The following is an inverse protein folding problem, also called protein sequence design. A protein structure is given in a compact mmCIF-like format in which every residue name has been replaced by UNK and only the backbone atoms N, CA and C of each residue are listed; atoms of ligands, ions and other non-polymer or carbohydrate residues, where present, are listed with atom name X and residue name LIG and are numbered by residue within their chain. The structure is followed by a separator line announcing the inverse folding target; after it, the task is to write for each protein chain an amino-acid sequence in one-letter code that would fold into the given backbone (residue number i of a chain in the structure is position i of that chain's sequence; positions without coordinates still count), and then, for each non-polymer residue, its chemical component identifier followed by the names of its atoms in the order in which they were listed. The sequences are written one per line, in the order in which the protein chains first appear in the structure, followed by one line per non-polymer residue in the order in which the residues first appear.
data_IF_808774195021
#
_entry.id   IF_808774195021
#
_cell.length_a   1.000
_cell.length_b   1.000
_cell.length_c   1.000
_cell.angle_alpha   90.00
_cell.angle_beta   90.00
_cell.angle_gamma   90.00
#
_symmetry.space_group_name_H-M   'P 1'
#
loop_
_entity.id
_entity.type
_entity.pdbx_description
1 polymer ?
#
# COMPACT_ATOMS: atom_id res chain seq x y z
N UNK A 1 -52.08 -8.31 -20.92
CA UNK A 1 -50.62 -8.36 -21.45
C UNK A 1 -50.42 -6.95 -21.91
N UNK A 2 -49.30 -7.14 -20.89
CA UNK A 2 -48.05 -5.94 -21.82
C UNK A 2 -47.84 -4.77 -20.33
N UNK A 3 -47.46 -4.56 -19.58
CA UNK A 3 -46.25 -3.17 -19.10
C UNK A 3 -45.52 -2.58 -20.01
N UNK A 4 -45.01 -1.46 -20.02
CA UNK A 4 -44.02 -1.05 -20.42
C UNK A 4 -42.74 -0.56 -19.15
N UNK A 5 -41.22 -1.30 -20.08
CA UNK A 5 -40.58 -1.74 -19.06
C UNK A 5 -39.70 0.04 -18.55
N UNK A 6 -38.91 0.00 -17.62
CA UNK A 6 -37.62 0.96 -16.87
C UNK A 6 -36.83 0.07 -18.39
N UNK A 7 -35.92 1.06 -18.49
CA UNK A 7 -34.34 1.00 -18.11
C UNK A 7 -33.91 1.99 -17.86
N UNK A 8 -32.88 1.82 -16.43
CA UNK A 8 -31.72 2.17 -15.75
C UNK A 8 -30.38 3.08 -16.80
N UNK A 9 -30.27 4.11 -16.47
CA UNK A 9 -28.84 4.64 -17.29
C UNK A 9 -28.13 4.88 -16.04
N UNK A 10 -26.95 3.89 -16.10
CA UNK A 10 -26.03 4.16 -14.99
C UNK A 10 -24.80 4.96 -15.84
N UNK A 11 -24.56 6.73 -15.03
CA UNK A 11 -23.49 6.74 -15.59
C UNK A 11 -21.75 6.33 -14.98
N UNK A 12 -21.08 6.10 -15.93
CA UNK A 12 -20.08 5.57 -15.88
C UNK A 12 -19.10 6.45 -16.12
N UNK A 13 -18.52 7.38 -15.07
CA UNK A 13 -17.06 8.35 -15.35
C UNK A 13 -16.10 7.93 -15.25
N UNK A 14 -15.25 7.78 -16.90
CA UNK A 14 -13.97 7.33 -17.29
C UNK A 14 -13.59 8.76 -17.32
N UNK A 15 -12.39 8.55 -16.46
CA UNK A 15 -11.26 9.70 -15.95
C UNK A 15 -10.21 9.44 -16.70
N UNK A 16 -10.35 9.56 -18.46
CA UNK A 16 -9.51 9.90 -19.13
C UNK A 16 -9.01 11.40 -19.15
N UNK A 17 -7.44 11.09 -18.15
CA UNK A 17 -7.13 12.70 -18.37
C UNK A 17 -5.84 12.71 -19.87
N UNK A 18 -6.43 13.30 -20.79
CA UNK A 18 -5.07 13.46 -21.94
C UNK A 18 -4.29 14.88 -21.33
N UNK A 19 -3.24 14.49 -21.43
CA UNK A 19 -2.11 15.90 -20.93
C UNK A 19 -0.95 16.28 -22.63
N UNK A 20 -1.80 16.92 -23.04
CA UNK A 20 -1.12 17.43 -24.06
C UNK A 20 0.21 18.58 -23.86
N UNK A 21 1.00 18.22 -23.92
CA UNK A 21 2.24 18.83 -24.05
C UNK A 21 3.04 19.72 -25.39
N UNK A 22 2.31 21.00 -25.40
CA UNK A 22 2.49 22.07 -26.62
C UNK A 22 4.42 22.18 -26.30
N UNK A 23 5.55 21.44 -26.88
CA UNK A 23 6.82 22.22 -26.61
C UNK A 23 6.92 23.37 -27.82
N UNK A 24 7.27 24.33 -27.44
CA UNK A 24 7.92 25.31 -27.98
C UNK A 24 9.25 25.72 -27.86
N UNK A 25 10.03 25.03 -28.85
CA UNK A 25 11.45 25.55 -28.59
C UNK A 25 11.60 26.87 -28.64
N UNK A 26 12.99 27.55 -28.26
CA UNK A 26 13.51 28.80 -28.61
C UNK A 26 14.89 28.19 -27.84
N UNK A 27 16.15 27.89 -29.06
CA UNK A 27 17.47 27.86 -28.85
C UNK A 27 18.33 29.21 -28.61
N UNK A 28 19.07 29.42 -27.61
CA UNK A 28 20.16 30.12 -27.40
C UNK A 28 21.13 29.98 -26.25
N UNK A 29 21.91 29.11 -27.01
CA UNK A 29 23.33 29.36 -27.15
C UNK A 29 23.97 29.80 -25.44
N UNK A 30 24.70 29.50 -25.06
CA UNK A 30 26.10 29.23 -23.78
C UNK A 30 25.67 30.83 -23.07
N UNK A 31 25.74 30.47 -21.57
CA UNK A 31 26.43 30.95 -20.21
C UNK A 31 26.49 30.20 -19.33
N UNK A 32 28.30 29.67 -19.15
CA UNK A 32 28.34 28.47 -18.08
C UNK A 32 28.32 29.27 -16.53
N UNK A 33 27.50 29.42 -16.33
CA UNK A 33 27.36 30.11 -14.54
C UNK A 33 26.56 28.57 -14.07
N UNK A 34 27.49 27.72 -13.61
CA UNK A 34 26.82 26.64 -12.61
C UNK A 34 25.96 27.14 -11.41
N UNK A 35 24.39 27.09 -11.15
CA UNK A 35 23.54 27.29 -10.03
C UNK A 35 24.47 26.70 -8.92
N UNK A 36 25.17 27.47 -8.22
CA UNK A 36 25.21 27.12 -6.99
C UNK A 36 23.84 26.77 -5.96
N UNK A 37 23.96 25.36 -5.80
CA UNK A 37 22.67 25.06 -4.91
C UNK A 37 22.04 23.85 -5.70
N UNK A 38 22.48 22.95 -5.85
CA UNK A 38 21.66 21.84 -6.26
C UNK A 38 21.13 21.68 -4.54
N UNK A 39 19.68 22.07 -4.92
CA UNK A 39 18.27 21.93 -4.86
C UNK A 39 18.43 20.33 -4.01
N UNK A 40 18.92 20.04 -3.07
CA UNK A 40 19.07 18.89 -2.28
C UNK A 40 17.27 19.59 -1.26
N UNK A 41 16.19 19.47 -2.06
CA UNK A 41 14.72 19.13 -1.27
C UNK A 41 15.22 18.55 -0.24
N UNK A 42 14.90 18.73 0.71
CA UNK A 42 14.54 18.02 2.03
C UNK A 42 13.49 17.02 1.81
N UNK A 43 13.78 15.79 2.00
CA UNK A 43 13.20 14.27 1.66
C UNK A 43 11.90 14.19 3.03
N UNK A 44 12.33 15.49 3.68
CA UNK A 44 11.07 15.20 4.79
C UNK A 44 9.30 15.75 4.48
N UNK A 45 8.74 14.77 4.65
CA UNK A 45 6.98 14.79 4.37
C UNK A 45 6.25 14.83 5.87
N UNK A 46 5.17 15.54 5.34
CA UNK A 46 4.14 15.53 6.81
C UNK A 46 2.65 15.77 6.16
N UNK A 47 2.46 15.74 6.94
CA UNK A 47 0.64 15.08 7.09
C UNK A 47 0.00 15.85 7.48
N UNK A 48 -0.88 16.25 7.34
CA UNK A 48 -1.65 17.42 7.74
C UNK A 48 -2.47 16.73 8.96
N UNK A 49 -2.85 16.89 9.90
CA UNK A 49 -3.78 16.04 10.81
C UNK A 49 -4.82 17.17 10.99
N UNK A 50 -5.05 18.15 11.08
CA UNK A 50 -6.50 18.90 11.46
C UNK A 50 -6.56 19.94 9.66
N UNK A 51 -7.96 19.76 9.83
CA UNK A 51 -7.90 20.99 8.64
C UNK A 51 -7.63 22.31 8.87
N UNK A 52 -6.86 22.50 8.29
CA UNK A 52 -6.16 24.25 8.29
C UNK A 52 -7.21 25.39 7.02
N UNK A 53 -7.11 26.69 7.46
CA UNK A 53 -7.50 27.53 6.85
C UNK A 53 -6.46 28.52 6.63
N UNK A 54 -6.08 28.78 5.27
CA UNK A 54 -5.38 30.15 4.77
C UNK A 54 -5.63 31.21 4.44
N UNK A 55 -5.81 32.03 4.72
CA UNK A 55 -6.26 33.52 4.18
C UNK A 55 -5.25 33.96 3.63
N UNK A 56 -5.30 34.13 1.72
CA UNK A 56 -4.62 35.31 1.42
C UNK A 56 -4.84 36.10 1.00
N UNK A 57 -3.76 37.29 1.01
CA UNK A 57 -4.54 38.85 0.26
C UNK A 57 -4.63 38.86 -0.61
N UNK A 58 -6.11 39.14 -1.13
CA UNK A 58 -6.33 39.21 -2.32
C UNK A 58 -6.99 37.98 -3.15
N UNK A 59 -6.93 36.90 -2.68
CA UNK A 59 -7.60 35.19 -2.90
C UNK A 59 -8.88 34.80 -2.03
N UNK A 60 -9.57 34.08 -2.71
CA UNK A 60 -10.03 33.29 -1.90
C UNK A 60 -9.45 32.58 -0.60
N UNK A 61 -10.34 32.30 0.51
CA UNK A 61 -9.48 31.26 1.49
C UNK A 61 -9.55 30.47 1.51
N UNK A 62 -8.40 29.46 1.56
CA UNK A 62 -7.92 28.57 1.06
C UNK A 62 -8.27 27.09 2.12
N UNK A 63 -8.99 25.73 2.11
CA UNK A 63 -8.81 24.79 2.93
C UNK A 63 -8.02 23.69 2.35
N UNK A 64 -7.10 23.78 3.48
CA UNK A 64 -6.10 22.31 3.30
C UNK A 64 -6.70 21.38 4.28
N UNK A 65 -7.19 20.45 3.65
CA UNK A 65 -8.00 19.30 4.32
C UNK A 65 -7.36 18.06 5.07
N UNK A 66 -7.91 17.79 6.26
CA UNK A 66 -6.60 16.48 6.98
C UNK A 66 -6.58 15.92 5.99
N UNK A 67 -5.21 15.05 5.99
CA UNK A 67 -4.54 13.76 5.20
C UNK A 67 -3.82 14.88 4.15
N UNK A 68 -4.04 16.27 4.16
CA UNK A 68 -3.41 16.33 2.84
C UNK A 68 -1.71 16.21 3.47
N UNK A 69 -0.66 15.57 2.01
CA UNK A 69 0.49 15.70 2.29
C UNK A 69 1.52 16.96 2.03
N UNK A 70 2.43 17.76 2.65
CA UNK A 70 3.66 18.49 2.72
C UNK A 70 4.87 18.05 2.30
N UNK A 71 5.73 18.66 1.64
CA UNK A 71 7.48 19.08 1.68
C UNK A 71 7.43 20.24 2.39
N UNK A 72 8.83 20.19 3.28
CA UNK A 72 9.15 21.07 3.55
C UNK A 72 9.55 22.27 2.48
N UNK A 73 9.43 24.08 2.53
CA UNK A 73 9.60 24.43 2.39
C UNK A 73 9.89 25.90 2.69
N UNK A 74 11.24 26.08 2.51
CA UNK A 74 11.47 27.16 2.59
C UNK A 74 10.68 28.19 2.11
N UNK A 75 10.27 29.66 2.98
CA UNK A 75 9.30 30.74 2.37
C UNK A 75 10.53 31.98 2.41
N UNK A 76 10.32 32.39 0.75
CA UNK A 76 10.92 32.98 0.40
C UNK A 76 9.61 34.44 0.48
N UNK A 77 10.38 36.01 0.42
CA UNK A 77 9.93 36.95 0.34
C UNK A 77 9.67 37.03 -1.66
N UNK A 78 8.92 38.05 -1.97
CA UNK A 78 8.80 38.89 -3.10
C UNK A 78 10.38 39.50 -3.56
N UNK A 79 11.10 39.36 -2.95
CA UNK A 79 12.63 39.55 -3.23
C UNK A 79 13.59 38.87 -3.19
N UNK A 80 12.81 37.18 -2.98
CA UNK A 80 13.85 35.84 -2.61
C UNK A 80 14.23 36.12 -1.46
N UNK A 81 14.25 36.63 -0.79
CA UNK A 81 15.31 36.38 0.37
C UNK A 81 14.36 35.09 1.49
N UNK A 82 14.92 34.57 1.97
CA UNK A 82 14.46 33.55 2.87
C UNK A 82 14.05 34.45 4.22
N UNK A 83 12.86 33.81 4.80
CA UNK A 83 11.66 34.02 5.88
C UNK A 83 12.00 32.98 6.74
N UNK A 84 12.85 34.21 8.16
CA UNK A 84 12.27 33.26 8.92
C UNK A 84 11.45 32.47 9.16
N UNK A 85 11.68 30.71 9.97
CA UNK A 85 9.93 30.42 10.25
C UNK A 85 9.26 31.34 11.74
N UNK A 86 8.52 31.33 11.38
CA UNK A 86 7.43 31.47 12.37
C UNK A 86 7.88 30.15 13.94
N UNK A 87 8.03 31.02 14.85
CA UNK A 87 7.89 29.88 16.31
C UNK A 87 6.86 29.34 16.64
N UNK A 88 6.28 28.30 16.24
CA UNK A 88 5.93 26.77 16.39
C UNK A 88 5.13 27.00 15.26
N UNK A 89 5.01 27.49 13.65
CA UNK A 89 4.93 26.91 12.40
C UNK A 89 5.92 26.71 11.76
N UNK A 90 5.48 25.43 10.64
CA UNK A 90 6.16 24.78 9.56
C UNK A 90 5.70 25.24 8.43
N UNK A 91 6.80 25.99 7.17
CA UNK A 91 5.99 26.29 6.36
C UNK A 91 6.36 24.75 4.96
N UNK A 92 4.88 24.55 4.41
CA UNK A 92 5.04 23.40 3.75
C UNK A 92 4.45 23.82 2.60
N UNK A 93 4.93 23.20 1.31
CA UNK A 93 4.60 23.17 0.40
C UNK A 93 3.58 22.15 -0.03
N UNK A 94 2.14 21.92 -0.22
CA UNK A 94 0.97 21.00 -0.35
C UNK A 94 1.59 20.46 -1.70
N UNK A 95 1.38 19.02 -1.29
CA UNK A 95 1.76 18.04 -2.56
C UNK A 95 -0.06 17.59 -3.45
N UNK A 96 -0.94 17.78 -2.50
CA UNK A 96 -2.07 17.69 -2.80
C UNK A 96 -2.78 18.58 -3.76
N UNK A 97 -2.11 19.93 -3.28
CA UNK A 97 -2.26 21.42 -4.64
C UNK A 97 -1.97 22.14 -5.08
N UNK A 98 -1.98 22.11 -6.39
CA UNK A 98 -0.74 22.96 -7.09
C UNK A 98 -0.30 24.33 -6.65
N UNK A 99 0.46 24.55 -6.72
CA UNK A 99 0.93 25.89 -5.88
C UNK A 99 0.86 26.83 -4.86
N UNK A 100 0.77 25.49 -3.68
CA UNK A 100 0.18 26.06 -2.63
C UNK A 100 1.68 25.75 -1.60
N UNK A 101 2.03 27.25 -0.85
CA UNK A 101 2.87 26.68 0.27
C UNK A 101 1.90 27.58 1.17
N UNK A 102 1.88 27.22 2.54
CA UNK A 102 1.21 27.30 3.37
C UNK A 102 1.72 27.26 5.00
N UNK A 103 2.37 28.31 5.82
CA UNK A 103 2.62 28.21 7.59
C UNK A 103 1.66 27.36 8.59
N UNK A 104 1.92 26.28 9.01
CA UNK A 104 0.72 25.40 9.27
C UNK A 104 1.27 25.29 10.77
N UNK A 105 0.41 25.38 12.02
CA UNK A 105 0.62 24.98 12.99
C UNK A 105 1.55 23.58 13.19
N UNK A 106 2.58 23.63 13.91
CA UNK A 106 3.67 22.51 14.23
C UNK A 106 2.66 21.25 15.11
N UNK A 107 1.05 21.86 15.33
CA UNK A 107 0.47 20.68 16.29
C UNK A 107 -0.61 20.01 15.79
N UNK A 108 -0.53 20.89 14.32
CA UNK A 108 -1.49 20.68 13.49
C UNK A 108 -1.03 19.53 12.15
N UNK A 109 0.25 19.13 12.14
CA UNK A 109 0.83 18.62 11.34
C UNK A 109 2.06 17.29 11.93
N UNK A 110 2.16 16.22 11.20
CA UNK A 110 2.97 15.15 12.08
C UNK A 110 3.95 14.97 11.20
N UNK A 111 5.04 14.56 10.99
CA UNK A 111 6.43 14.08 10.35
C UNK A 111 5.97 12.65 9.90
N UNK A 112 6.36 12.80 8.86
CA UNK A 112 6.20 11.31 8.36
C UNK A 112 7.71 10.33 8.10
N UNK A 113 7.67 9.23 8.36
CA UNK A 113 9.20 8.69 7.91
C UNK A 113 9.06 8.45 6.17
N UNK A 114 10.21 8.59 5.43
CA UNK A 114 9.88 8.37 4.58
C UNK A 114 9.68 7.19 3.48
N UNK A 115 9.51 5.90 4.07
CA UNK A 115 9.04 4.55 3.71
C UNK A 115 7.52 4.74 4.07
N UNK A 116 7.10 5.31 4.89
CA UNK A 116 5.31 5.82 5.53
C UNK A 116 5.34 6.39 4.25
N UNK A 117 5.97 7.83 4.10
CA UNK A 117 5.45 8.45 3.16
C UNK A 117 5.14 7.95 1.68
N UNK A 118 5.93 6.90 1.16
CA UNK A 118 5.93 6.20 -0.30
C UNK A 118 4.95 5.66 -0.27
N UNK A 119 4.70 4.78 0.89
CA UNK A 119 2.47 4.01 0.56
C UNK A 119 1.64 5.16 0.66
N UNK A 120 1.92 6.14 1.54
CA UNK A 120 0.52 7.26 1.08
C UNK A 120 0.63 8.06 0.33
N UNK A 121 1.25 8.28 -0.58
CA UNK A 121 1.78 9.45 -1.83
C UNK A 121 0.16 8.67 -2.90
N UNK A 122 0.53 7.68 -3.34
CA UNK A 122 -0.26 7.51 -3.90
C UNK A 122 -2.19 7.47 -3.64
N UNK A 123 -2.27 7.43 -2.50
CA UNK A 123 -3.65 7.61 -1.92
C UNK A 123 -4.11 9.33 -2.21
N UNK A 124 -5.04 8.57 -3.30
CA UNK A 124 -5.61 10.16 -3.44
C UNK A 124 -6.26 10.94 -2.40
N UNK A 125 -7.35 10.22 -2.04
CA UNK A 125 -8.11 10.43 -1.51
C UNK A 125 -7.82 11.21 -0.04
N UNK A 126 -7.39 12.01 0.80
CA UNK A 126 -7.03 12.87 1.97
C UNK A 126 -7.94 12.21 3.10
N UNK A 127 -9.22 11.49 3.23
CA UNK A 127 -9.85 11.21 4.21
C UNK A 127 -9.43 9.84 4.36
N UNK A 128 -8.93 9.11 3.37
CA UNK A 128 -8.60 7.37 3.55
C UNK A 128 -7.17 7.90 3.54
N UNK A 129 -6.57 8.05 3.13
CA UNK A 129 -4.92 8.11 3.74
C UNK A 129 -4.87 8.88 5.08
N UNK A 130 -5.65 9.69 5.71
CA UNK A 130 -5.38 9.99 7.13
C UNK A 130 -6.51 8.84 8.02
N UNK A 131 -6.96 8.27 7.56
CA UNK A 131 -7.79 6.98 8.76
C UNK A 131 -6.88 6.10 8.42
N UNK A 132 -6.08 5.95 7.42
CA UNK A 132 -5.24 4.56 7.31
C UNK A 132 -3.64 5.12 8.20
N UNK A 133 -3.45 6.45 8.36
CA UNK A 133 -2.35 6.71 9.03
C UNK A 133 -2.57 6.49 10.32
N UNK A 134 -4.20 6.76 10.71
CA UNK A 134 -4.93 6.66 12.61
C UNK A 134 -4.70 4.84 12.37
N UNK A 135 -4.41 4.13 11.46
CA UNK A 135 -4.91 2.87 12.04
C UNK A 135 -3.68 1.93 11.65
N UNK A 136 -2.58 2.35 13.58
CA UNK A 136 -1.59 1.63 13.28
C UNK A 136 -1.27 0.09 12.82
N UNK A 137 -2.36 -0.75 13.89
CA UNK A 137 -2.29 -2.33 13.26
C UNK A 137 -2.33 -2.40 11.55
N UNK A 138 -3.38 -2.09 11.01
CA UNK A 138 -3.13 -1.81 9.77
C UNK A 138 -2.07 -1.28 8.57
N UNK A 139 -1.78 -0.75 9.14
CA UNK A 139 -0.35 0.00 8.51
C UNK A 139 1.23 -1.09 8.75
N UNK A 140 1.02 -1.81 9.86
CA UNK A 140 1.97 -2.15 10.60
C UNK A 140 1.80 -4.08 9.62
N UNK A 141 0.62 -4.33 9.18
CA UNK A 141 0.30 -5.27 8.48
C UNK A 141 0.52 -5.26 6.87
N UNK A 142 0.48 -4.22 6.94
CA UNK A 142 0.81 -3.64 4.98
C UNK A 142 2.34 -3.34 4.62
N UNK A 143 2.54 -3.24 6.31
CA UNK A 143 4.66 -3.52 5.89
C UNK A 143 4.98 -4.89 5.03
N UNK A 144 4.05 -5.83 5.48
CA UNK A 144 4.38 -7.30 5.20
C UNK A 144 4.01 -7.67 4.36
N UNK A 145 2.93 -6.65 3.47
CA UNK A 145 2.23 -7.01 2.09
C UNK A 145 3.92 -6.87 0.52
N UNK A 146 4.35 -7.94 0.25
CA UNK A 146 4.99 -8.15 -0.46
C UNK A 146 4.81 -9.36 -2.14
N UNK A 147 5.27 -8.95 -2.80
CA UNK A 147 5.55 -10.09 -4.24
C UNK A 147 5.07 -11.41 -3.58
N UNK A 148 3.94 -11.56 -3.96
CA UNK A 148 3.56 -13.16 -3.32
C UNK A 148 2.23 -13.19 -2.49
N UNK A 149 2.33 -12.07 -1.50
CA UNK A 149 1.24 -11.80 -0.54
C UNK A 149 0.06 -12.42 -1.18
N UNK A 150 -0.87 -12.93 -0.23
CA UNK A 150 -2.09 -12.92 -0.83
C UNK A 150 -2.88 -11.65 -0.34
N UNK A 151 -3.95 -11.10 -0.74
CA UNK A 151 -4.57 -9.87 -0.57
C UNK A 151 -6.40 -9.73 -0.88
N UNK A 152 -6.61 -9.14 -0.19
CA UNK A 152 -8.52 -8.29 -0.58
C UNK A 152 -8.07 -7.10 -1.27
N UNK A 153 -8.57 -6.96 -2.68
CA UNK A 153 -8.80 -5.54 -3.06
C UNK A 153 -9.91 -5.06 -3.47
N UNK A 154 -9.68 -3.88 -2.85
CA UNK A 154 -11.28 -2.59 -3.17
C UNK A 154 -10.94 -1.95 -4.73
N UNK A 155 -11.96 -2.66 -5.83
CA UNK A 155 -12.26 -1.68 -6.87
C UNK A 155 -12.51 -0.53 -7.00
N UNK A 156 -13.96 -0.67 -6.51
CA UNK A 156 -14.58 0.24 -6.20
C UNK A 156 -15.31 0.93 -4.86
N UNK A 157 -15.70 1.64 -4.37
CA UNK A 157 -16.03 1.91 -3.26
C UNK A 157 -17.35 1.38 -3.20
N UNK A 158 -17.80 0.51 -2.03
CA UNK A 158 -19.07 -0.57 -2.08
C UNK A 158 -19.25 -1.78 -2.45
N UNK A 159 -18.45 -2.05 -3.26
CA UNK A 159 -18.21 -3.30 -3.56
C UNK A 159 -17.81 -4.38 -2.71
N UNK A 160 -17.86 -5.97 -2.64
CA UNK A 160 -17.13 -6.57 -2.05
C UNK A 160 -15.74 -6.67 -2.58
N UNK A 161 -14.50 -6.50 -1.62
CA UNK A 161 -12.61 -6.87 -1.88
C UNK A 161 -12.56 -8.30 -2.61
N UNK A 162 -12.07 -7.82 -3.56
CA UNK A 162 -11.80 -8.87 -4.42
C UNK A 162 -10.44 -9.68 -3.94
N UNK A 163 -10.64 -11.20 -3.94
CA UNK A 163 -9.29 -12.13 -4.07
C UNK A 163 -8.07 -11.37 -5.00
N UNK A 164 -6.55 -12.07 -4.37
CA UNK A 164 -5.78 -11.16 -5.15
C UNK A 164 -4.57 -11.52 -4.81
N UNK A 165 -3.42 -11.72 -5.78
CA UNK A 165 -1.95 -12.47 -5.44
C UNK A 165 -1.26 -10.66 -5.81
N UNK A 166 -0.33 -10.40 -5.03
CA UNK A 166 1.00 -9.12 -5.02
C UNK A 166 1.68 -9.61 -6.35
N UNK A 167 1.57 -8.97 -7.17
CA UNK A 167 2.74 -9.26 -8.26
C UNK A 167 3.59 -8.65 -8.64
N UNK A 168 3.73 -7.35 -7.59
CA UNK A 168 4.81 -6.31 -8.58
C UNK A 168 4.25 -5.09 -7.15
N UNK A 169 5.84 -4.80 -6.34
CA UNK A 169 5.24 -3.38 -5.15
C UNK A 169 6.43 -2.52 -6.09
N UNK A 170 6.13 -1.36 -6.06
CA UNK A 170 6.76 -0.12 -6.12
C UNK A 170 6.43 1.00 -6.77
N UNK A 171 7.04 2.06 -7.48
CA UNK A 171 7.48 3.28 -7.87
C UNK A 171 6.66 2.67 -9.54
N UNK A 172 5.68 3.57 -9.87
CA UNK A 172 5.37 3.18 -11.24
C UNK A 172 6.31 4.21 -12.48
N UNK A 173 6.89 5.48 -11.62
CA UNK A 173 7.19 6.81 -12.32
C UNK A 173 8.66 7.10 -11.61
N UNK A 174 9.60 5.88 -11.49
CA UNK A 174 10.74 6.12 -10.33
C UNK A 174 11.42 7.66 -10.98
N UNK A 175 11.27 7.86 -12.26
CA UNK A 175 11.88 9.35 -12.53
C UNK A 175 11.56 10.33 -11.90
N UNK A 176 10.18 10.45 -11.23
CA UNK A 176 9.16 11.02 -10.42
C UNK A 176 10.03 11.39 -9.16
N UNK A 177 9.99 12.59 -8.49
CA UNK A 177 10.63 13.03 -7.30
C UNK A 177 9.46 12.85 -5.98
N UNK A 178 8.78 12.26 -6.48
CA UNK A 178 8.02 11.53 -5.50
C UNK A 178 6.93 10.89 -6.00
N UNK A 179 7.49 9.82 -6.24
CA UNK A 179 6.68 8.08 -6.84
C UNK A 179 6.70 7.65 -5.81
N UNK A 180 4.97 7.44 -5.28
CA UNK A 180 4.78 6.55 -4.34
C UNK A 180 5.43 4.94 -4.61
N UNK A 181 5.12 4.34 -3.51
CA UNK A 181 4.55 2.61 -4.01
C UNK A 181 3.20 2.29 -3.87
N UNK A 182 3.53 1.75 -5.14
CA UNK A 182 2.02 0.78 -5.91
C UNK A 182 2.39 -0.37 -5.88
N UNK A 183 1.31 -1.40 -5.77
CA UNK A 183 0.89 -2.21 -5.72
C UNK A 183 0.11 -2.94 -7.01
N UNK A 184 1.12 -3.98 -7.67
CA UNK A 184 0.42 -4.29 -8.83
C UNK A 184 -0.08 -5.64 -8.46
N UNK A 185 -1.43 -6.10 -8.27
CA UNK A 185 -1.91 -7.64 -8.08
C UNK A 185 -2.87 -8.41 -8.85
N UNK A 186 -2.37 -9.40 -9.18
CA UNK A 186 -3.50 -10.37 -9.89
C UNK A 186 -4.46 -10.68 -9.24
N UNK A 187 -5.56 -10.57 -10.10
CA UNK A 187 -7.03 -10.65 -9.29
C UNK A 187 -7.30 -12.47 -9.49
N UNK A 188 -7.58 -13.13 -8.35
CA UNK A 188 -7.77 -14.49 -8.32
C UNK A 188 -9.74 -14.96 -9.26
N UNK A 189 -9.50 -15.86 -9.07
CA UNK A 189 -11.37 -16.59 -9.98
C UNK A 189 -12.42 -15.43 -9.82
N UNK A 190 -13.05 -14.99 -8.44
CA UNK A 190 -13.71 -13.87 -8.02
C UNK A 190 -14.32 -12.97 -9.10
N UNK A 191 -12.63 -12.47 -9.10
CA UNK A 191 -12.35 -11.16 -9.88
C UNK A 191 -11.22 -11.38 -11.00
N UNK A 192 -11.39 -12.55 -11.69
CA UNK A 192 -10.94 -12.66 -12.98
C UNK A 192 -11.85 -11.74 -14.45
N UNK A 193 -11.30 -11.23 -15.06
CA UNK A 193 -11.78 -9.95 -16.27
C UNK A 193 -12.23 -8.91 -15.60
N UNK A 194 -12.01 -9.03 -14.09
CA UNK A 194 -12.25 -7.14 -13.69
C UNK A 194 -11.27 -6.37 -13.57
N UNK A 195 -10.23 -6.42 -14.04
CA UNK A 195 -8.66 -6.01 -13.62
C UNK A 195 -8.76 -5.01 -14.74
N UNK A 196 -7.33 -4.35 -15.20
CA UNK A 196 -7.55 -3.00 -16.23
C UNK A 196 -6.39 -3.49 -16.82
N UNK A 197 -5.50 -3.62 -17.09
CA UNK A 197 -4.15 -4.13 -17.40
C UNK A 197 -3.93 -5.58 -17.06
N UNK A 198 -2.78 -6.01 -18.40
CA UNK A 198 -1.91 -7.55 -17.80
C UNK A 198 -0.87 -7.25 -17.36
N UNK A 199 -0.62 -6.49 -16.40
CA UNK A 199 0.72 -6.40 -15.64
C UNK A 199 1.65 -5.14 -16.49
N UNK A 200 1.23 -4.02 -17.14
CA UNK A 200 1.99 -3.43 -18.05
C UNK A 200 1.50 -1.82 -17.47
N UNK A 201 2.33 -0.77 -17.64
CA UNK A 201 2.38 0.43 -17.30
C UNK A 201 2.72 1.17 -17.88
N UNK A 202 2.37 1.78 -18.81
CA UNK A 202 3.04 3.05 -19.74
C UNK A 202 3.71 2.35 -21.01
N UNK A 203 3.65 1.29 -21.24
CA UNK A 203 4.39 0.83 -21.86
C UNK A 203 5.53 -0.16 -21.62
N UNK A 204 5.84 -0.33 -20.21
CA UNK A 204 6.70 -0.98 -19.40
C UNK A 204 5.75 -2.35 -18.85
N UNK A 205 6.56 -3.92 -19.34
CA UNK A 205 6.04 -4.90 -18.41
C UNK A 205 6.73 -4.88 -17.45
N UNK A 206 5.71 -4.59 -15.70
CA UNK A 206 5.99 -5.11 -14.48
C UNK A 206 5.96 -6.44 -14.12
N UNK A 207 4.67 -6.77 -14.37
CA UNK A 207 4.61 -8.41 -13.95
C UNK A 207 3.64 -8.86 -15.60
N UNK A 208 3.26 -9.89 -15.22
CA UNK A 208 2.29 -10.56 -16.41
C UNK A 208 1.37 -11.83 -15.31
N UNK A 209 -0.12 -11.55 -16.11
CA UNK A 209 -1.11 -11.97 -15.83
C UNK A 209 -1.67 -12.27 -16.85
N UNK A 210 -2.96 -13.53 -16.24
CA UNK A 210 -4.07 -13.53 -17.52
C UNK A 210 -4.52 -12.30 -17.98
N UNK A 211 -5.10 -12.13 -19.22
CA UNK A 211 -6.20 -10.74 -19.58
C UNK A 211 -7.45 -9.94 -19.11
N UNK A 212 -7.14 -9.02 -18.52
CA UNK A 212 -7.72 -8.15 -17.44
C UNK A 212 -7.87 -8.94 -16.19
N UNK A 213 -6.58 -9.59 -15.48
CA UNK A 213 -6.61 -9.80 -13.96
C UNK A 213 -5.72 -9.56 -13.61
N UNK A 214 -4.88 -8.06 -14.27
CA UNK A 214 -4.01 -7.39 -13.68
C UNK A 214 -4.36 -5.95 -13.22
N UNK A 215 -4.15 -5.36 -11.64
CA UNK A 215 -4.86 -4.02 -11.24
C UNK A 215 -3.28 -3.70 -10.42
N UNK A 216 -3.45 -1.96 -10.70
CA UNK A 216 -2.75 -1.18 -9.93
C UNK A 216 -3.21 -0.49 -8.96
N UNK A 217 -2.90 -0.63 -7.43
CA UNK A 217 -3.59 -0.38 -6.71
C UNK A 217 -2.55 0.62 -5.55
N UNK A 218 -2.81 1.15 -4.41
CA UNK A 218 -2.75 1.93 -3.20
C UNK A 218 -2.66 1.38 -2.57
N UNK A 219 -2.48 1.39 -1.31
CA UNK A 219 -2.33 0.38 -0.09
C UNK A 219 -3.73 1.22 0.67
N UNK A 220 -4.52 1.79 0.41
CA UNK A 220 -5.96 2.22 1.15
C UNK A 220 -6.68 1.09 0.26
N UNK A 221 -7.04 0.49 -0.36
CA UNK A 221 -7.20 -0.66 -1.11
C UNK A 221 -6.94 -1.87 -1.08
N UNK A 222 -5.83 -2.08 -0.03
CA UNK A 222 -5.15 -3.60 -0.10
C UNK A 222 -5.73 -3.95 1.37
N UNK A 223 -6.17 -5.04 1.72
CA UNK A 223 -5.70 -6.17 2.72
C UNK A 223 -5.21 -6.94 2.75
N UNK A 224 -4.17 -7.14 3.80
CA UNK A 224 -3.63 -8.57 3.94
C UNK A 224 -4.71 -9.51 4.38
N UNK A 225 -4.76 -10.87 3.42
CA UNK A 225 -5.52 -12.24 3.67
C UNK A 225 -4.58 -13.07 4.16
N UNK A 226 -4.73 -13.07 5.36
CA UNK A 226 -4.27 -14.30 5.88
C UNK A 226 -5.09 -15.18 6.10
N UNK A 227 -4.40 -16.46 5.30
CA UNK A 227 -5.34 -18.10 5.51
C UNK A 227 -5.66 -18.29 7.02
N UNK A 228 -6.89 -18.11 7.47
CA UNK A 228 -7.16 -18.64 9.00
C UNK A 228 -7.11 -20.25 8.61
N UNK A 229 -6.81 -20.96 8.09
CA UNK A 229 -6.93 -22.54 7.55
C UNK A 229 -5.66 -22.88 8.00
N UNK A 230 -4.60 -22.15 8.43
CA UNK A 230 -3.15 -22.29 9.14
C UNK A 230 -2.96 -22.23 10.85
N UNK A 231 -4.59 -22.12 11.49
CA UNK A 231 -4.35 -22.55 12.71
C UNK A 231 -4.39 -23.94 12.71
N UNK A 232 -3.16 -24.67 12.15
CA UNK A 232 -2.82 -25.82 12.67
C UNK A 232 -2.61 -26.02 14.42
N UNK A 233 -3.82 -26.44 14.81
CA UNK A 233 -4.31 -26.42 16.03
C UNK A 233 -3.06 -27.31 17.03
N UNK A 234 -2.20 -26.79 18.02
CA UNK A 234 -1.21 -27.42 18.57
C UNK A 234 -1.33 -29.15 18.46
N UNK A 235 -0.99 -30.02 18.28
CA UNK A 235 -1.17 -31.37 18.04
C UNK A 235 -0.88 -31.52 19.49
N UNK A 236 -1.96 -31.37 20.68
CA UNK A 236 -2.10 -31.73 22.11
C UNK A 236 -2.00 -33.50 22.18
N UNK A 237 -1.23 -33.97 22.35
CA UNK A 237 -0.84 -35.50 22.98
C UNK A 237 -1.92 -36.04 23.86
N UNK A 238 -2.89 -36.13 23.78
CA UNK A 238 -3.80 -36.76 24.40
C UNK A 238 -3.81 -38.37 24.92
N UNK A 239 -2.66 -38.44 25.79
CA UNK A 239 -2.42 -39.50 26.45
C UNK A 239 -1.54 -39.39 27.12
N UNK A 240 -1.36 -38.92 28.84
CA UNK A 240 -1.29 -39.88 29.81
C UNK A 240 -0.82 -38.62 31.18
N UNK A 241 -1.56 -38.98 32.17
CA UNK A 241 -1.86 -38.17 33.38
C UNK A 241 -1.42 -36.98 33.99
N UNK A 242 -2.18 -36.05 34.93
CA UNK A 242 -2.24 -35.04 34.64
C UNK A 242 -0.70 -34.56 35.64
N UNK A 243 0.39 -35.00 35.43
CA UNK A 243 1.42 -34.51 36.45
C UNK A 243 2.95 -34.77 35.33
N UNK A 244 3.33 -34.21 34.31
CA UNK A 244 4.12 -33.36 34.25
C UNK A 244 4.53 -32.18 32.88
N UNK A 245 4.58 -31.36 33.28
CA UNK A 245 5.28 -30.45 32.38
C UNK A 245 6.53 -30.78 32.24
N UNK A 246 6.66 -31.34 30.75
CA UNK A 246 7.83 -31.35 29.98
C UNK A 246 7.59 -31.51 28.56
N UNK A 247 8.28 -31.48 28.00
CA UNK A 247 8.63 -31.65 26.42
C UNK A 247 8.09 -33.23 26.27
N UNK A 248 7.62 -33.48 25.23
CA UNK A 248 7.19 -34.92 25.29
C UNK A 248 8.60 -35.27 24.41
N UNK A 249 8.79 -36.63 24.14
CA UNK A 249 10.13 -37.42 23.49
C UNK A 249 9.71 -36.59 22.23
N UNK A 250 11.23 -36.54 21.22
CA UNK A 250 10.61 -35.84 20.24
C UNK A 250 10.39 -37.33 19.28
N UNK A 251 9.59 -36.48 18.06
CA UNK A 251 8.99 -37.05 17.17
C UNK A 251 10.38 -37.86 16.57
N UNK A 252 10.34 -39.14 16.61
CA UNK A 252 11.49 -40.01 15.49
C UNK A 252 10.72 -40.90 14.28
N UNK A 253 11.56 -40.89 13.22
CA UNK A 253 10.86 -41.73 11.99
C UNK A 253 10.96 -42.90 12.70
N UNK A 254 9.64 -43.49 12.73
CA UNK A 254 8.95 -44.74 12.49
C UNK A 254 8.23 -44.81 13.81
N UNK A 255 8.05 -43.36 14.58
CA UNK A 255 6.84 -43.18 15.72
C UNK A 255 5.23 -43.79 15.31
N UNK A 256 4.39 -43.88 15.84
CA UNK A 256 2.98 -44.41 15.37
C UNK A 256 2.21 -42.98 15.79
N UNK A 257 1.74 -41.87 15.41
CA UNK A 257 0.96 -41.01 15.15
C UNK A 257 -0.35 -41.38 14.91
N UNK A 258 -1.26 -40.47 15.53
CA UNK A 258 -2.68 -40.35 15.03
C UNK A 258 -2.66 -39.06 14.18
N UNK A 259 -3.10 -38.71 12.96
CA UNK A 259 -3.34 -37.81 12.51
C UNK A 259 -5.02 -37.39 12.84
N UNK A 260 -5.05 -36.28 12.98
CA UNK A 260 -6.37 -36.05 12.81
C UNK A 260 -6.96 -35.26 11.41
N UNK A 261 -7.70 -36.12 10.42
CA UNK A 261 -8.38 -35.59 9.19
C UNK A 261 -9.40 -34.95 9.00
N UNK A 262 -10.07 -34.66 7.57
CA UNK A 262 -11.04 -33.89 7.65
C UNK A 262 -12.14 -34.91 7.61
N UNK A 263 -11.82 -36.30 7.40
CA UNK A 263 -12.61 -37.56 7.08
C UNK A 263 -12.82 -38.27 8.98
N UNK A 264 -11.96 -37.73 9.83
CA UNK A 264 -11.62 -38.23 11.47
C UNK A 264 -9.91 -38.67 12.03
N UNK A 265 -9.76 -39.19 12.79
CA UNK A 265 -8.67 -39.50 13.41
C UNK A 265 -8.05 -40.84 12.07
N UNK A 266 -6.65 -40.41 11.92
CA UNK A 266 -6.33 -41.76 11.01
C UNK A 266 -5.00 -42.15 11.96
N UNK A 267 -4.72 -43.29 11.61
CA UNK A 267 -3.30 -44.17 12.64
C UNK A 267 -2.28 -43.81 11.09
N UNK A 268 -1.18 -43.37 11.42
CA UNK A 268 -0.41 -43.44 10.65
C UNK A 268 1.27 -43.15 11.36
N UNK A 269 2.02 -43.79 10.51
CA UNK A 269 3.54 -44.06 10.72
C UNK A 269 4.36 -43.18 10.09
N UNK A 270 5.29 -42.23 11.49
CA UNK A 270 6.27 -41.15 10.57
C UNK A 270 7.46 -41.88 9.61
N UNK A 271 7.81 -41.16 8.66
CA UNK A 271 8.73 -41.71 7.55
C UNK A 271 9.42 -40.43 7.36
N UNK A 272 9.07 -39.36 8.17
CA UNK A 272 10.26 -38.31 7.90
C UNK A 272 9.78 -37.25 8.84
N UNK A 273 11.16 -36.87 9.13
CA UNK A 273 10.95 -35.46 10.18
C UNK A 273 11.91 -34.45 10.11
N UNK A 274 11.91 -34.27 9.56
CA UNK A 274 13.28 -32.93 9.11
C UNK A 274 13.01 -31.25 8.83
N UNK A 275 14.00 -30.75 8.36
CA UNK A 275 13.81 -29.06 7.77
C UNK A 275 13.66 -29.34 6.16
N UNK A 276 12.63 -28.85 5.28
CA UNK A 276 12.88 -29.03 3.91
C UNK A 276 13.82 -27.67 3.44
N UNK A 277 14.82 -28.41 2.47
CA UNK A 277 15.57 -27.19 2.23
C UNK A 277 14.45 -26.19 1.04
N UNK A 278 15.04 -25.04 1.89
CA UNK A 278 13.91 -23.78 1.51
C UNK A 278 12.92 -23.17 1.87
N UNK A 279 12.64 -23.98 3.20
CA UNK A 279 11.60 -23.34 3.65
C UNK A 279 11.87 -23.79 5.42
N UNK A 280 13.12 -23.14 5.59
CA UNK A 280 13.53 -23.62 7.28
C UNK A 280 13.16 -22.63 8.07
N UNK A 281 12.69 -21.49 7.82
CA UNK A 281 11.69 -20.45 8.48
C UNK A 281 10.44 -20.90 9.01
N UNK A 282 9.88 -22.12 8.18
CA UNK A 282 8.61 -22.54 8.42
C UNK A 282 8.50 -23.85 9.41
N UNK A 283 9.51 -23.86 10.39
CA UNK A 283 10.27 -25.49 10.93
C UNK A 283 9.95 -26.32 10.35
N UNK A 284 10.01 -27.71 11.12
CA UNK A 284 10.20 -29.03 11.10
C UNK A 284 8.94 -29.78 10.41
N UNK A 285 9.16 -30.42 9.33
CA UNK A 285 7.99 -31.05 8.71
C UNK A 285 8.55 -32.66 8.58
N UNK A 286 6.88 -33.39 9.22
CA UNK A 286 6.78 -34.75 9.54
C UNK A 286 5.94 -35.14 8.44
N UNK A 287 6.85 -36.12 7.99
CA UNK A 287 5.82 -36.94 6.84
C UNK A 287 5.71 -38.28 7.42
N UNK A 288 4.14 -38.50 7.27
CA UNK A 288 3.43 -39.72 7.93
C UNK A 288 2.99 -40.51 6.62
N UNK A 289 2.96 -42.11 6.80
CA UNK A 289 2.82 -42.80 6.08
C UNK A 289 0.89 -43.23 6.38
N UNK A 290 -0.24 -43.44 6.29
CA UNK A 290 -1.37 -43.60 6.96
C UNK A 290 -1.75 -45.16 6.36
#
# INVERSE_FOLDING_TARGET
PLTPDDPLTSDVFLASSTFSCYAAMSSALWSQEKPAGSFRDDWRFYIVVKECTVEKPGQKTLRIPRGSLGQVCQERNSLGRTIPPSKGKRSLRILDQTNVVVSVDERDVMELEEKLAELLFPITNCEERYSLLCNRARLDRARDINCGSKVRVQLRSGDEPLPGVVRFKGALLPDRALSGIWFGVELLEEGRGQGFTEGSYQGQQLFRCEDECGVFVALDKLELWEDDELEVDRVTLEDNDPEVEGEGPPLEINSRVLVQTRDGPERGTVIFCDLLPGNESLGYYVGVDM
#
